data_IF_499624157173
#
_entry.id   IF_499624157173
#
_cell.length_a   1.000
_cell.length_b   1.000
_cell.length_c   1.000
_cell.angle_alpha   90.00
_cell.angle_beta   90.00
_cell.angle_gamma   90.00
#
_symmetry.space_group_name_H-M   'P 1'
#
loop_
_entity.id
_entity.type
_entity.pdbx_description
1 polymer ?
#
# COMPACT_ATOMS: atom_id res chain seq x y z
N UNK A 1 -26.57 -41.67 6.14
CA UNK A 1 -25.74 -40.50 6.59
C UNK A 1 -25.67 -40.07 7.41
N UNK A 2 -27.17 -39.24 8.58
CA UNK A 2 -26.74 -38.77 9.33
C UNK A 2 -26.13 -39.41 10.90
N UNK A 3 -25.84 -40.67 11.23
CA UNK A 3 -25.03 -41.28 12.61
C UNK A 3 -23.47 -41.02 12.55
N UNK A 4 -22.72 -40.87 11.22
CA UNK A 4 -21.38 -40.37 11.37
C UNK A 4 -21.39 -39.49 11.80
N UNK A 5 -22.52 -38.11 10.91
CA UNK A 5 -21.82 -37.03 10.78
C UNK A 5 -21.83 -36.09 12.89
N UNK A 6 -23.07 -36.73 13.27
CA UNK A 6 -23.43 -36.52 14.86
C UNK A 6 -22.02 -37.00 15.68
N UNK A 7 -21.50 -38.80 15.02
CA UNK A 7 -20.28 -39.01 15.71
C UNK A 7 -18.58 -37.71 15.72
N UNK A 8 -18.60 -37.29 14.51
CA UNK A 8 -17.70 -36.61 13.92
C UNK A 8 -17.89 -35.52 14.88
N UNK A 9 -18.82 -34.77 14.98
CA UNK A 9 -19.36 -33.10 15.01
C UNK A 9 -19.18 -33.64 17.21
N UNK A 10 -19.48 -34.68 17.52
CA UNK A 10 -19.85 -34.70 19.20
C UNK A 10 -17.80 -34.80 19.60
N UNK A 11 -17.45 -35.68 18.63
CA UNK A 11 -16.08 -36.31 19.01
C UNK A 11 -15.01 -34.59 19.15
N UNK A 12 -15.17 -33.92 17.79
CA UNK A 12 -14.55 -32.31 17.02
C UNK A 12 -14.98 -31.54 18.77
N UNK A 13 -16.51 -31.31 19.14
CA UNK A 13 -16.33 -30.89 20.51
C UNK A 13 -15.63 -31.07 21.79
N UNK A 14 -15.88 -32.09 21.84
CA UNK A 14 -14.76 -33.25 22.38
C UNK A 14 -13.59 -32.75 23.01
N UNK A 15 -12.32 -32.64 21.42
CA UNK A 15 -11.36 -32.52 21.42
C UNK A 15 -11.36 -30.75 21.46
N UNK A 16 -12.56 -30.39 21.25
CA UNK A 16 -11.85 -28.63 21.48
C UNK A 16 -11.99 -28.55 22.85
N UNK A 17 -13.28 -28.98 23.64
CA UNK A 17 -13.19 -28.72 25.33
C UNK A 17 -11.96 -28.78 25.72
N UNK A 18 -11.60 -30.03 25.36
CA UNK A 18 -10.23 -31.09 26.07
C UNK A 18 -8.79 -29.75 25.62
N UNK A 19 -8.93 -29.42 24.56
CA UNK A 19 -8.42 -28.43 24.06
C UNK A 19 -8.09 -26.90 24.94
N UNK A 20 -9.40 -26.75 24.99
CA UNK A 20 -9.71 -25.01 25.87
C UNK A 20 -9.37 -25.24 27.47
N UNK A 21 -9.75 -26.42 27.88
CA UNK A 21 -9.54 -26.71 29.44
C UNK A 21 -7.91 -27.27 29.48
N UNK A 22 -7.21 -27.49 28.53
CA UNK A 22 -5.49 -27.54 28.62
C UNK A 22 -5.22 -26.37 28.22
N UNK A 23 -5.57 -25.27 27.36
CA UNK A 23 -4.96 -23.91 27.66
C UNK A 23 -5.51 -23.08 28.24
N UNK A 24 -6.45 -23.33 29.37
CA UNK A 24 -6.93 -22.48 30.40
C UNK A 24 -5.71 -22.98 31.48
N UNK A 25 -5.57 -23.93 31.74
CA UNK A 25 -5.16 -24.48 32.88
C UNK A 25 -3.50 -23.82 32.85
N UNK A 26 -2.76 -24.38 31.32
CA UNK A 26 -1.65 -23.04 31.17
C UNK A 26 -1.72 -21.90 31.19
N UNK A 27 -2.76 -21.30 31.15
CA UNK A 27 -2.87 -19.88 31.99
C UNK A 27 -2.79 -19.60 33.11
N UNK A 28 -3.80 -20.65 33.34
CA UNK A 28 -3.67 -20.44 34.82
C UNK A 28 -2.63 -20.61 35.83
N UNK A 29 -1.57 -21.70 35.54
CA UNK A 29 -0.46 -22.04 35.90
C UNK A 29 0.57 -20.92 35.82
N UNK A 30 0.39 -20.61 34.78
CA UNK A 30 1.01 -19.35 34.25
C UNK A 30 1.26 -18.21 35.13
N UNK A 31 -0.28 -17.63 35.32
CA UNK A 31 -0.39 -16.73 36.31
C UNK A 31 -0.24 -17.23 37.85
N UNK A 32 -0.29 -18.26 37.96
CA UNK A 32 -0.02 -18.90 39.16
C UNK A 32 1.72 -18.71 39.45
N UNK A 33 3.07 -18.56 38.35
CA UNK A 33 4.22 -18.51 38.41
C UNK A 33 4.16 -17.11 38.74
N UNK A 34 3.15 -16.35 38.10
CA UNK A 34 3.99 -14.69 37.91
C UNK A 34 3.53 -14.23 39.24
N UNK A 35 2.51 -14.87 40.20
CA UNK A 35 2.46 -14.70 41.42
C UNK A 35 3.58 -14.77 41.98
N UNK A 36 3.68 -15.53 42.48
CA UNK A 36 5.25 -16.61 43.21
C UNK A 36 6.29 -15.81 42.91
N UNK A 37 6.91 -15.46 41.41
CA UNK A 37 7.45 -14.15 41.40
C UNK A 37 7.08 -13.28 42.14
N UNK A 38 6.57 -12.28 41.87
CA UNK A 38 6.00 -11.08 42.32
C UNK A 38 6.17 -11.30 44.17
N UNK A 39 5.57 -12.43 44.84
CA UNK A 39 5.47 -12.60 46.41
C UNK A 39 7.38 -12.65 46.72
N UNK A 40 8.27 -13.45 45.40
CA UNK A 40 9.20 -13.47 46.14
C UNK A 40 10.33 -12.03 46.05
N UNK A 41 9.73 -11.71 44.49
CA UNK A 41 10.43 -10.06 44.43
C UNK A 41 9.82 -9.24 45.63
N UNK A 42 8.84 -9.54 46.01
CA UNK A 42 8.34 -8.30 46.93
C UNK A 42 8.95 -8.37 48.38
N UNK A 43 9.35 -10.36 48.49
CA UNK A 43 9.84 -10.96 50.26
C UNK A 43 11.57 -10.24 49.84
N UNK A 44 12.66 -10.12 49.01
CA UNK A 44 13.79 -9.62 48.79
C UNK A 44 13.35 -8.00 48.49
N UNK A 45 12.56 -7.68 48.20
CA UNK A 45 12.80 -5.89 48.41
C UNK A 45 12.69 -5.66 49.92
N UNK A 46 11.79 -6.34 50.60
CA UNK A 46 11.90 -6.67 51.99
C UNK A 46 13.01 -6.73 52.84
N UNK A 47 13.31 -7.78 52.34
CA UNK A 47 14.65 -8.31 52.91
C UNK A 47 15.84 -6.94 52.86
N UNK A 48 16.03 -6.80 51.67
CA UNK A 48 17.08 -5.59 51.03
C UNK A 48 16.56 -4.15 51.83
N UNK A 49 15.35 -3.92 52.10
CA UNK A 49 14.70 -2.70 52.59
C UNK A 49 15.25 -2.48 54.28
N UNK A 50 14.95 -3.79 54.86
CA UNK A 50 14.93 -3.99 56.36
C UNK A 50 17.33 -4.35 56.57
N UNK A 51 17.73 -4.59 55.38
CA UNK A 51 19.40 -4.68 55.99
C UNK A 51 19.87 -3.43 55.26
N UNK A 52 19.12 -2.84 54.70
CA UNK A 52 19.59 -1.29 54.37
C UNK A 52 18.94 -0.14 55.22
N UNK A 53 17.60 -0.53 56.48
CA UNK A 53 17.28 0.27 57.66
C UNK A 53 18.36 -0.10 58.64
N UNK A 54 18.49 -1.60 58.62
CA UNK A 54 19.71 -2.28 59.86
C UNK A 54 21.21 -1.35 60.13
N UNK A 55 21.36 -1.68 58.18
CA UNK A 55 22.83 -0.90 58.12
C UNK A 55 23.18 0.77 58.28
N UNK A 56 21.96 1.35 57.84
CA UNK A 56 21.62 3.20 58.36
C UNK A 56 21.47 3.46 59.72
N UNK A 57 20.87 2.42 60.84
CA UNK A 57 20.85 2.16 61.68
C UNK A 57 22.09 2.36 62.50
N UNK A 58 22.56 1.34 61.92
CA UNK A 58 24.32 0.90 62.28
C UNK A 58 25.09 2.93 62.09
N UNK A 59 25.19 2.89 61.18
CA UNK A 59 25.55 4.32 60.74
C UNK A 59 25.06 5.96 61.44
N UNK A 60 23.90 5.41 61.62
CA UNK A 60 23.15 6.69 62.30
C UNK A 60 23.95 6.93 64.01
N UNK A 61 23.87 5.68 64.57
CA UNK A 61 24.38 5.59 65.72
C UNK A 61 26.07 6.39 65.93
N UNK A 62 26.73 6.33 64.96
CA UNK A 62 27.91 6.96 65.12
C UNK A 62 28.24 8.12 64.71
N UNK A 63 27.37 9.10 63.80
CA UNK A 63 27.58 10.43 63.33
C UNK A 63 25.91 11.14 63.42
N UNK A 64 25.93 11.62 64.12
CA UNK A 64 23.65 12.01 64.15
C UNK A 64 23.85 13.46 63.91
N UNK A 65 24.99 14.28 63.72
CA UNK A 65 25.20 15.98 63.11
C UNK A 65 25.25 16.29 62.02
N UNK A 66 26.57 15.69 61.12
CA UNK A 66 26.65 16.07 59.71
C UNK A 66 25.79 15.39 58.88
N UNK A 67 24.91 14.28 58.77
CA UNK A 67 24.15 13.56 57.97
C UNK A 67 23.16 13.89 58.23
N UNK A 68 22.15 14.03 59.18
CA UNK A 68 21.24 15.13 58.82
C UNK A 68 21.18 16.47 58.14
N UNK A 69 22.12 17.19 58.43
CA UNK A 69 22.40 18.29 57.93
C UNK A 69 22.72 17.85 55.78
N UNK A 70 23.21 17.02 55.68
CA UNK A 70 23.30 16.99 54.45
C UNK A 70 22.14 15.89 53.75
N UNK A 71 21.01 15.29 54.82
CA UNK A 71 19.81 14.68 54.12
C UNK A 71 18.78 15.66 53.84
N UNK A 72 19.02 16.91 55.26
CA UNK A 72 18.13 17.91 54.82
C UNK A 72 18.33 18.65 53.78
N UNK A 73 19.70 19.24 53.51
CA UNK A 73 20.34 19.67 52.09
C UNK A 73 19.61 19.27 50.58
N UNK A 74 19.65 17.46 50.69
CA UNK A 74 19.54 16.99 49.53
C UNK A 74 17.84 16.90 49.85
N UNK A 75 17.17 16.70 50.50
CA UNK A 75 15.90 17.15 50.61
C UNK A 75 15.16 18.27 50.15
N UNK A 76 15.70 19.38 50.58
CA UNK A 76 15.51 20.79 50.36
C UNK A 76 15.81 20.68 48.74
N UNK A 77 17.18 20.62 48.02
CA UNK A 77 17.21 20.49 46.63
C UNK A 77 17.17 19.37 45.86
N UNK A 78 16.10 18.67 46.71
CA UNK A 78 15.22 17.74 45.69
C UNK A 78 13.71 18.56 45.75
N UNK A 79 13.53 19.79 46.83
CA UNK A 79 12.36 20.07 46.59
C UNK A 79 12.39 21.16 45.63
N UNK A 80 13.14 21.97 45.59
CA UNK A 80 13.88 22.65 44.52
C UNK A 80 13.80 22.27 43.34
N UNK A 81 14.57 21.71 43.22
CA UNK A 81 14.22 20.63 41.58
C UNK A 81 12.97 20.22 41.49
N UNK A 82 11.46 19.99 41.69
CA UNK A 82 10.74 19.52 41.83
C UNK A 82 9.69 20.61 41.60
N UNK A 83 9.99 21.86 42.22
CA UNK A 83 9.50 23.10 41.87
C UNK A 83 10.12 23.73 40.62
N UNK A 84 11.15 23.74 40.20
CA UNK A 84 11.80 23.88 39.51
C UNK A 84 11.42 23.60 38.04
N UNK A 85 10.99 22.04 38.46
CA UNK A 85 10.50 21.12 37.12
C UNK A 85 9.35 21.39 37.26
N UNK A 86 7.92 21.99 38.06
CA UNK A 86 6.78 22.33 37.77
C UNK A 86 6.63 23.65 36.91
N UNK A 87 7.43 24.43 37.94
CA UNK A 87 7.83 25.62 36.94
C UNK A 87 8.06 26.09 35.70
N UNK A 88 8.83 24.63 34.61
CA UNK A 88 9.24 24.55 33.57
C UNK A 88 8.08 24.05 32.93
N UNK A 89 7.47 23.11 33.83
CA UNK A 89 6.36 22.31 32.75
C UNK A 89 5.06 23.30 32.76
N UNK A 90 5.00 24.52 33.67
CA UNK A 90 3.72 25.83 33.55
C UNK A 90 3.98 26.37 32.53
N UNK A 91 5.66 26.75 32.42
CA UNK A 91 6.24 28.11 31.64
C UNK A 91 6.13 27.10 30.48
N UNK A 92 6.35 25.63 29.98
CA UNK A 92 5.99 24.84 28.81
C UNK A 92 4.80 24.70 28.38
N UNK A 93 3.55 24.55 29.12
CA UNK A 93 2.06 24.91 29.20
C UNK A 93 1.71 25.68 28.65
N UNK A 94 2.04 27.16 29.15
CA UNK A 94 2.00 28.46 28.64
C UNK A 94 2.83 28.77 27.41
N UNK A 95 3.29 28.29 27.08
CA UNK A 95 4.44 28.46 25.94
C UNK A 95 3.97 27.59 24.41
N UNK A 96 3.20 26.45 25.01
CA UNK A 96 2.68 25.76 24.19
C UNK A 96 0.73 26.60 24.05
N UNK A 97 -0.02 26.54 25.20
CA UNK A 97 -0.88 27.81 25.13
C UNK A 97 -0.72 28.81 23.46
N UNK A 98 0.21 29.60 23.83
CA UNK A 98 0.56 30.98 23.55
C UNK A 98 0.90 30.64 21.89
N UNK A 99 1.95 29.72 21.83
CA UNK A 99 1.46 29.48 20.21
C UNK A 99 0.51 28.57 19.48
N UNK A 100 0.04 27.53 20.29
CA UNK A 100 -1.36 27.36 19.52
C UNK A 100 -2.28 28.62 19.41
N UNK A 101 -2.46 29.30 20.23
CA UNK A 101 -3.54 30.70 19.80
C UNK A 101 -2.83 31.60 18.98
N UNK A 102 -1.29 31.49 18.45
CA UNK A 102 -0.90 32.37 17.19
C UNK A 102 -1.17 31.35 15.65
N UNK A 103 -1.23 29.96 15.96
CA UNK A 103 -1.75 29.22 14.94
C UNK A 103 -3.00 29.07 14.58
N UNK A 104 -4.04 29.53 15.55
CA UNK A 104 -5.72 29.95 15.18
C UNK A 104 -5.37 30.95 14.52
N UNK A 105 -4.94 32.15 14.83
CA UNK A 105 -5.02 33.55 15.03
C UNK A 105 -4.75 33.32 13.02
N UNK A 106 -3.25 32.82 12.64
CA UNK A 106 -2.91 32.70 11.51
C UNK A 106 -4.14 32.13 10.43
N UNK A 107 -4.71 30.55 11.02
CA UNK A 107 -5.74 30.13 10.44
C UNK A 107 -7.05 30.98 10.06
N UNK A 108 -7.22 31.51 10.89
CA UNK A 108 -8.55 32.80 11.14
C UNK A 108 -8.45 33.69 10.18
N UNK A 109 -7.24 34.55 10.10
CA UNK A 109 -6.47 35.53 8.95
C UNK A 109 -6.61 34.91 7.75
N UNK A 110 -6.50 34.07 7.49
CA UNK A 110 -6.10 33.56 6.20
C UNK A 110 -7.51 33.44 5.27
N UNK A 111 -7.40 34.02 4.13
CA UNK A 111 -8.89 34.13 2.87
C UNK A 111 -8.84 32.92 2.20
N UNK A 112 -7.23 32.34 1.90
CA UNK A 112 -6.87 31.65 0.68
C UNK A 112 -7.12 30.25 0.93
N UNK A 113 -8.23 29.83 0.62
CA UNK A 113 -9.06 28.15 1.28
C UNK A 113 -7.81 27.19 0.77
N UNK A 114 -7.18 27.49 0.10
CA UNK A 114 -5.86 25.98 -0.57
C UNK A 114 -4.89 26.31 0.34
N UNK A 115 -4.19 27.47 0.72
CA UNK A 115 -3.66 28.01 1.59
C UNK A 115 -3.93 27.41 3.50
N UNK A 116 -5.14 27.73 3.68
CA UNK A 116 -6.11 27.70 5.06
C UNK A 116 -6.03 26.22 4.89
N UNK A 117 -6.22 25.46 4.40
CA UNK A 117 -6.65 24.39 4.56
C UNK A 117 -4.65 23.58 4.54
N UNK A 118 -4.37 23.88 4.11
CA UNK A 118 -2.38 23.61 4.37
C UNK A 118 -1.84 24.14 5.71
N UNK A 119 -2.40 25.41 6.44
CA UNK A 119 -2.23 25.54 7.97
C UNK A 119 -2.58 25.25 8.39
N UNK A 120 -4.08 24.59 8.22
CA UNK A 120 -5.06 23.55 9.19
C UNK A 120 -4.18 21.92 9.51
N UNK A 121 -3.87 21.35 8.39
CA UNK A 121 -3.31 20.10 7.81
C UNK A 121 -1.98 20.75 8.85
N UNK A 122 -0.99 21.29 9.13
CA UNK A 122 0.43 21.64 9.30
C UNK A 122 -0.23 21.60 11.07
N UNK A 123 -0.67 22.59 11.65
CA UNK A 123 -1.54 22.73 12.73
C UNK A 123 -1.72 21.89 13.20
N UNK A 124 -2.46 20.31 12.55
CA UNK A 124 -2.64 19.09 13.29
C UNK A 124 -1.52 18.29 13.67
N UNK A 125 -0.91 18.57 12.88
CA UNK A 125 1.11 17.53 13.08
C UNK A 125 1.47 17.81 13.88
N UNK A 126 1.28 18.97 14.18
CA UNK A 126 1.98 20.00 15.76
C UNK A 126 1.35 19.73 17.13
N UNK A 127 0.15 20.11 16.46
CA UNK A 127 -1.20 20.07 17.98
C UNK A 127 -1.92 18.86 17.76
N UNK A 128 -1.54 17.38 17.41
CA UNK A 128 -2.46 16.23 17.33
C UNK A 128 -3.44 16.21 18.22
N UNK A 129 -3.43 16.73 19.29
CA UNK A 129 -4.03 16.88 20.93
C UNK A 129 -5.61 17.33 20.74
N UNK A 130 -5.57 18.33 19.46
CA UNK A 130 -6.29 19.38 19.42
C UNK A 130 -7.29 19.55 18.51
N UNK A 131 -8.62 19.30 19.50
CA UNK A 131 -9.80 18.78 18.30
C UNK A 131 -10.23 20.33 17.17
N UNK A 132 -10.22 21.14 18.03
CA UNK A 132 -10.51 22.52 16.92
C UNK A 132 -9.85 22.40 15.54
N UNK A 133 -8.57 22.05 15.53
CA UNK A 133 -8.17 21.77 13.76
C UNK A 133 -8.43 20.43 13.10
N UNK A 134 -9.29 19.66 14.31
CA UNK A 134 -9.86 18.53 12.96
C UNK A 134 -11.46 19.04 13.20
N UNK A 135 -11.84 19.30 13.72
CA UNK A 135 -13.36 19.81 13.71
C UNK A 135 -13.62 20.99 12.28
N UNK A 136 -11.94 22.22 12.26
CA UNK A 136 -11.87 22.89 10.81
C UNK A 136 -11.64 22.25 9.55
N UNK A 137 -10.91 21.56 10.04
CA UNK A 137 -10.29 20.60 8.97
C UNK A 137 -11.55 19.70 8.00
N UNK A 138 -12.35 19.20 9.37
CA UNK A 138 -13.67 18.23 8.52
C UNK A 138 -14.22 19.46 8.14
N UNK A 139 -14.69 20.68 8.89
CA UNK A 139 -15.35 21.73 8.11
C UNK A 139 -15.09 22.23 6.25
N UNK A 140 -13.99 22.51 6.46
CA UNK A 140 -13.41 22.65 4.69
C UNK A 140 -13.45 21.65 4.08
N UNK A 141 -13.32 20.13 4.80
CA UNK A 141 -13.41 18.76 3.76
C UNK A 141 -14.72 18.42 3.21
N UNK A 142 -15.66 18.82 4.25
CA UNK A 142 -16.94 18.07 4.10
C UNK A 142 -17.80 18.04 3.23
N UNK A 143 -18.01 19.38 2.70
CA UNK A 143 -18.28 19.57 0.96
C UNK A 143 -17.93 18.73 0.39
N UNK A 144 -16.40 18.60 -0.13
CA UNK A 144 -16.29 17.58 -0.81
C UNK A 144 -15.91 16.04 -0.98
N UNK A 145 -16.24 15.78 0.82
CA UNK A 145 -16.02 14.70 0.83
C UNK A 145 -17.55 13.71 0.35
N UNK A 146 -18.76 14.39 0.42
CA UNK A 146 -19.83 14.06 0.37
C UNK A 146 -20.20 14.33 -1.49
N UNK A 147 -19.36 15.20 -2.07
CA UNK A 147 -19.86 14.97 -3.29
C UNK A 147 -19.84 14.32 -4.10
N UNK A 148 -21.12 13.92 -4.47
CA UNK A 148 -21.15 12.80 -5.22
C UNK A 148 -21.10 13.11 -6.99
N UNK A 149 -20.92 14.18 -7.97
CA UNK A 149 -20.55 14.70 -9.00
C UNK A 149 -18.98 13.96 -9.40
N UNK A 150 -18.00 14.08 -8.33
CA UNK A 150 -16.35 14.00 -8.66
C UNK A 150 -16.45 12.56 -7.34
N UNK A 151 -16.17 11.20 -7.71
CA UNK A 151 -15.38 10.66 -7.04
C UNK A 151 -14.24 10.83 -6.93
N UNK A 152 -13.18 11.36 -7.55
CA UNK A 152 -12.01 11.37 -7.46
C UNK A 152 -11.65 12.62 -6.09
N UNK A 153 -12.56 13.54 -6.63
CA UNK A 153 -11.85 14.84 -5.73
C UNK A 153 -13.12 14.59 -4.27
N UNK A 154 -13.56 13.64 -4.08
CA UNK A 154 -14.44 13.06 -3.13
C UNK A 154 -13.35 12.04 -2.07
N UNK A 155 -12.93 11.11 -2.85
CA UNK A 155 -11.76 10.20 -2.56
C UNK A 155 -10.56 11.11 -1.96
N UNK A 156 -9.97 11.98 -2.58
CA UNK A 156 -9.05 12.83 -2.34
C UNK A 156 -9.70 13.20 -0.76
N UNK A 157 -10.34 14.05 -0.64
CA UNK A 157 -10.92 14.68 0.56
C UNK A 157 -11.14 13.63 1.59
N UNK A 158 -11.69 12.52 1.61
CA UNK A 158 -12.26 11.60 2.50
C UNK A 158 -10.26 11.07 2.60
N UNK A 159 -9.08 10.87 2.26
CA UNK A 159 -7.94 10.12 2.26
C UNK A 159 -7.18 11.84 3.26
N UNK A 160 -7.50 12.83 3.55
CA UNK A 160 -6.42 13.90 4.21
C UNK A 160 -7.60 13.79 5.13
N UNK A 161 -8.97 13.34 5.19
CA UNK A 161 -9.89 13.29 6.50
C UNK A 161 -9.42 12.29 7.61
N UNK A 162 -9.29 11.10 7.05
CA UNK A 162 -8.60 9.86 7.41
C UNK A 162 -7.21 9.94 7.91
N UNK A 163 -6.24 11.06 7.31
CA UNK A 163 -5.03 10.57 7.92
C UNK A 163 -5.01 11.52 8.71
N UNK A 164 -5.53 12.53 8.91
CA UNK A 164 -5.44 13.82 10.31
C UNK A 164 -6.51 13.09 10.96
N UNK A 165 -7.72 11.98 10.72
CA UNK A 165 -8.10 11.72 12.10
C UNK A 165 -7.82 10.54 12.69
N UNK A 166 -6.62 9.75 12.14
CA UNK A 166 -6.17 8.52 12.54
C UNK A 166 -4.63 9.23 13.89
N UNK A 167 -4.14 10.24 13.21
CA UNK A 167 -3.67 11.30 13.87
C UNK A 167 -3.89 11.67 15.24
N UNK A 168 -5.25 12.33 14.87
CA UNK A 168 -5.92 12.49 16.02
C UNK A 168 -6.01 11.49 17.27
N UNK A 169 -6.64 10.37 16.56
CA UNK A 169 -6.93 8.99 17.28
C UNK A 169 -6.23 9.18 18.22
N UNK A 170 -4.68 8.67 17.73
CA UNK A 170 -3.78 8.48 18.68
C UNK A 170 -3.21 8.82 19.41
N UNK A 171 -3.27 10.38 19.19
CA UNK A 171 -2.60 11.96 20.13
C UNK A 171 -4.06 12.44 20.94
N UNK A 172 -5.41 12.10 20.95
CA UNK A 172 -6.18 12.73 21.63
C UNK A 172 -6.38 12.69 23.43
N UNK A 173 -7.16 13.61 23.85
CA UNK A 173 -7.08 14.02 25.06
C UNK A 173 -8.26 12.48 25.20
N UNK A 174 -7.96 11.87 26.71
CA UNK A 174 -9.14 10.78 27.19
C UNK A 174 -10.68 11.36 27.29
N UNK A 175 -10.48 12.93 26.86
CA UNK A 175 -12.02 13.70 27.23
C UNK A 175 -12.18 13.52 25.48
N UNK A 176 -11.85 13.07 24.26
CA UNK A 176 -12.35 13.16 23.17
C UNK A 176 -11.97 11.98 22.65
N UNK A 177 -11.92 11.27 23.41
CA UNK A 177 -11.20 9.80 22.86
C UNK A 177 -12.69 8.76 22.13
N UNK A 178 -14.32 8.82 22.38
CA UNK A 178 -15.04 8.62 21.65
C UNK A 178 -15.80 9.52 20.46
N UNK A 179 -15.05 10.68 20.48
CA UNK A 179 -15.28 11.79 19.06
C UNK A 179 -14.41 11.25 18.31
N UNK A 180 -12.92 11.12 18.67
CA UNK A 180 -12.26 10.59 17.73
C UNK A 180 -12.40 9.16 16.72
N UNK A 181 -12.95 8.42 17.75
CA UNK A 181 -12.66 6.77 17.54
C UNK A 181 -14.29 7.14 16.37
N UNK A 182 -15.19 7.64 16.39
CA UNK A 182 -16.72 8.16 15.88
C UNK A 182 -16.37 8.63 14.65
N UNK A 183 -15.58 9.44 14.70
CA UNK A 183 -15.02 10.60 13.32
C UNK A 183 -13.96 9.65 12.54
N UNK A 184 -13.05 8.93 13.43
CA UNK A 184 -12.30 8.03 12.34
C UNK A 184 -13.23 6.79 11.39
N UNK A 185 -14.22 6.20 12.07
CA UNK A 185 -14.57 5.15 11.57
C UNK A 185 -15.53 5.84 10.74
N UNK A 186 -16.18 6.68 10.57
CA UNK A 186 -17.18 7.16 9.50
C UNK A 186 -16.02 7.87 8.77
N UNK A 187 -15.24 8.04 8.55
CA UNK A 187 -14.24 9.03 7.32
C UNK A 187 -13.83 7.31 6.76
N UNK A 188 -13.53 6.69 7.57
CA UNK A 188 -12.89 5.13 6.91
C UNK A 188 -14.22 4.35 6.12
N UNK A 189 -15.22 4.26 6.56
CA UNK A 189 -16.43 4.00 6.20
C UNK A 189 -16.41 4.19 5.06
N UNK A 190 -16.87 5.64 5.15
CA UNK A 190 -17.26 6.12 3.82
C UNK A 190 -16.10 6.40 2.63
N UNK A 191 -14.68 6.40 3.09
CA UNK A 191 -13.43 6.34 2.18
C UNK A 191 -13.73 4.78 1.44
N UNK A 192 -13.70 3.65 2.25
CA UNK A 192 -14.18 2.34 1.87
C UNK A 192 -15.43 2.47 0.24
N UNK A 193 -16.28 2.47 0.73
CA UNK A 193 -17.51 3.08 0.12
C UNK A 193 -17.39 3.71 -1.36
N UNK A 194 -16.25 4.69 -1.24
CA UNK A 194 -15.95 5.58 -2.06
C UNK A 194 -14.77 5.05 -3.55
N UNK A 195 -14.34 3.98 -2.26
CA UNK A 195 -13.55 3.03 -3.13
C UNK A 195 -14.07 2.00 -4.20
N UNK A 196 -14.64 1.33 -3.46
CA UNK A 196 -15.79 0.28 -4.36
C UNK A 196 -16.40 1.09 -5.12
N UNK A 197 -17.08 2.14 -5.39
CA UNK A 197 -17.65 2.57 -6.27
C UNK A 197 -16.71 3.03 -7.65
N UNK A 198 -15.56 3.38 -7.23
CA UNK A 198 -14.34 3.43 -8.47
C UNK A 198 -13.88 2.67 -8.65
N UNK A 199 -13.79 1.24 -7.89
CA UNK A 199 -13.40 -0.09 -8.62
C UNK A 199 -14.60 -0.27 -9.46
N UNK A 200 -15.96 -0.60 -9.07
CA UNK A 200 -17.02 -0.60 -9.83
C UNK A 200 -17.24 0.31 -11.11
N UNK A 201 -17.11 1.25 -11.43
CA UNK A 201 -17.40 1.80 -12.37
C UNK A 201 -16.13 1.37 -13.08
N UNK A 202 -14.39 1.07 -13.16
CA UNK A 202 -13.62 0.76 -13.44
C UNK A 202 -13.87 -0.57 -14.07
N UNK A 203 -14.61 -1.55 -13.28
CA UNK A 203 -14.77 -2.35 -14.32
C UNK A 203 -15.84 -2.61 -14.67
N UNK A 204 -16.71 -1.91 -14.76
CA UNK A 204 -17.84 -1.93 -15.68
C UNK A 204 -17.19 -0.61 -16.90
N UNK A 205 -16.55 -0.34 -17.12
CA UNK A 205 -15.79 0.36 -18.00
C UNK A 205 -14.84 -0.54 -18.89
N UNK A 206 -14.10 -1.91 -17.89
CA UNK A 206 -13.93 -2.99 -18.90
C UNK A 206 -14.61 -3.71 -19.15
N UNK A 207 -15.76 -4.32 -18.76
CA UNK A 207 -16.28 -5.40 -18.90
C UNK A 207 -17.45 -5.05 -20.81
N UNK A 208 -17.29 -3.18 -20.66
CA UNK A 208 -18.06 -2.58 -22.15
C UNK A 208 -16.77 -3.11 -23.09
N UNK A 209 -15.79 -2.40 -22.68
CA UNK A 209 -14.61 -2.16 -23.39
C UNK A 209 -14.43 -3.86 -24.14
N UNK A 210 -14.41 -4.33 -23.36
CA UNK A 210 -14.30 -6.39 -23.97
C UNK A 210 -15.28 -6.77 -24.73
N UNK A 211 -16.74 -6.18 -23.90
CA UNK A 211 -18.08 -6.51 -24.97
C UNK A 211 -17.71 -5.49 -26.00
N UNK A 212 -17.56 -4.79 -26.42
CA UNK A 212 -17.88 -4.01 -27.34
C UNK A 212 -16.02 -4.78 -28.77
N UNK A 213 -14.74 -5.20 -27.86
CA UNK A 213 -14.39 -6.35 -28.64
C UNK A 213 -14.76 -6.95 -29.53
N UNK A 214 -15.08 -8.05 -28.32
CA UNK A 214 -16.09 -9.15 -28.78
C UNK A 214 -16.87 -9.16 -29.73
N UNK A 215 -17.80 -7.74 -30.37
CA UNK A 215 -18.88 -7.56 -31.52
C UNK A 215 -17.92 -7.78 -31.97
N UNK A 216 -16.89 -6.72 -32.22
CA UNK A 216 -15.69 -6.11 -33.58
C UNK A 216 -15.35 -7.49 -33.81
N UNK A 217 -15.12 -8.45 -33.05
CA UNK A 217 -14.32 -9.98 -33.68
C UNK A 217 -15.35 -10.64 -34.52
N UNK A 218 -16.56 -10.81 -33.91
CA UNK A 218 -17.38 -11.41 -34.56
C UNK A 218 -17.90 -10.80 -35.82
N UNK A 219 -17.75 -9.28 -35.85
CA UNK A 219 -18.22 -8.64 -37.23
C UNK A 219 -17.02 -9.31 -37.96
N UNK A 220 -15.82 -8.92 -38.05
CA UNK A 220 -14.62 -9.50 -38.82
C UNK A 220 -14.87 -10.66 -39.37
N UNK A 221 -14.99 -11.78 -38.19
CA UNK A 221 -15.29 -13.07 -38.68
C UNK A 221 -16.32 -13.43 -39.64
N UNK A 222 -17.37 -12.40 -39.72
CA UNK A 222 -18.45 -12.51 -40.57
C UNK A 222 -17.99 -11.76 -41.72
N UNK A 223 -17.07 -10.46 -41.83
CA UNK A 223 -16.82 -9.97 -43.49
C UNK A 223 -15.32 -9.52 -42.92
N UNK A 224 -13.95 -10.70 -43.41
CA UNK A 224 -13.15 -10.76 -43.35
C UNK A 224 -12.27 -9.66 -44.46
N UNK A 225 -12.64 -9.45 -45.07
CA UNK A 225 -12.21 -8.43 -46.13
C UNK A 225 -12.50 -7.08 -46.06
N UNK A 226 -12.95 -6.18 -44.46
CA UNK A 226 -13.36 -5.07 -44.07
C UNK A 226 -12.58 -4.79 -43.08
N UNK A 227 -11.33 -3.98 -44.05
CA UNK A 227 -10.55 -3.46 -43.19
C UNK A 227 -10.69 -2.51 -41.86
N UNK A 228 -11.54 -1.45 -42.13
CA UNK A 228 -12.74 -0.85 -41.39
C UNK A 228 -12.89 -1.06 -40.13
N UNK A 229 -13.13 -2.79 -39.91
CA UNK A 229 -13.05 -3.57 -38.84
C UNK A 229 -12.28 -3.48 -38.37
N UNK A 230 -11.39 -3.77 -38.88
CA UNK A 230 -9.81 -4.32 -37.91
C UNK A 230 -9.05 -3.33 -37.34
N UNK A 231 -9.22 -1.90 -38.26
CA UNK A 231 -8.70 -0.53 -37.04
C UNK A 231 -9.79 -0.42 -36.20
N UNK A 232 -11.11 -0.47 -36.26
CA UNK A 232 -11.69 -0.30 -35.08
C UNK A 232 -11.66 -1.47 -33.34
N UNK A 233 -11.28 -2.16 -34.40
CA UNK A 233 -10.87 -3.33 -33.24
C UNK A 233 -9.37 -3.07 -32.62
N UNK A 234 -8.27 -2.21 -33.35
CA UNK A 234 -7.32 -2.00 -32.95
C UNK A 234 -7.27 -0.75 -31.98
N UNK A 235 -8.27 0.39 -32.01
CA UNK A 235 -8.53 1.52 -31.64
C UNK A 235 -9.19 0.76 -30.12
N UNK A 236 -9.92 0.18 -29.93
CA UNK A 236 -10.26 -0.74 -28.61
C UNK A 236 -9.94 -1.49 -27.68
N UNK A 237 -8.68 -2.59 -28.52
CA UNK A 237 -7.30 -3.45 -28.06
C UNK A 237 -6.87 -2.09 -26.94
N UNK A 238 -6.13 -1.05 -27.67
CA UNK A 238 -5.06 -0.26 -27.44
C UNK A 238 -5.87 0.60 -26.08
N UNK A 239 -7.27 0.69 -26.10
CA UNK A 239 -8.20 1.35 -24.83
C UNK A 239 -7.82 0.99 -24.10
N UNK A 240 -8.20 -0.49 -23.65
CA UNK A 240 -7.83 -1.73 -22.94
C UNK A 240 -7.15 -1.41 -21.74
N UNK A 241 -7.20 -1.16 -20.51
CA UNK A 241 -6.12 -0.44 -19.38
C UNK A 241 -5.52 -2.24 -19.33
N UNK A 242 -4.54 -2.73 -19.60
CA UNK A 242 -4.29 -3.93 -19.12
C UNK A 242 -3.82 -4.31 -17.82
N UNK A 243 -3.26 -3.01 -17.63
CA UNK A 243 -2.47 -3.27 -15.97
C UNK A 243 -4.15 -3.43 -15.06
N UNK A 244 -5.18 -2.47 -15.24
CA UNK A 244 -6.54 -2.42 -14.55
C UNK A 244 -7.07 -4.15 -14.50
N UNK A 245 -7.07 -4.85 -15.27
CA UNK A 245 -7.20 -6.21 -15.83
C UNK A 245 -6.91 -7.64 -14.69
N UNK A 246 -5.22 -6.83 -14.57
CA UNK A 246 -4.72 -7.99 -13.48
C UNK A 246 -5.64 -7.75 -12.24
N UNK A 247 -6.33 -6.62 -11.70
CA UNK A 247 -7.44 -6.95 -10.56
C UNK A 247 -8.37 -7.55 -10.62
N UNK A 248 -8.90 -8.01 -11.78
CA UNK A 248 -10.13 -8.73 -12.25
C UNK A 248 -9.92 -10.17 -12.90
N UNK A 249 -9.76 -10.79 -12.57
CA UNK A 249 -9.02 -12.45 -13.00
C UNK A 249 -9.97 -12.83 -14.13
N UNK A 250 -11.58 -12.79 -13.90
CA UNK A 250 -12.28 -13.15 -15.24
C UNK A 250 -12.40 -12.15 -16.08
N UNK A 251 -11.88 -11.14 -16.25
CA UNK A 251 -12.24 -10.21 -17.50
C UNK A 251 -10.76 -10.26 -18.06
N UNK A 252 -9.48 -10.14 -16.66
CA UNK A 252 -8.40 -10.91 -17.98
C UNK A 252 -8.04 -12.10 -18.55
N UNK A 253 -9.08 -13.12 -18.45
CA UNK A 253 -9.12 -14.40 -18.74
C UNK A 253 -9.96 -14.36 -20.29
N UNK A 254 -11.10 -13.50 -20.37
CA UNK A 254 -11.84 -12.97 -21.06
C UNK A 254 -11.59 -12.54 -22.45
N UNK A 255 -10.36 -11.38 -21.69
CA UNK A 255 -9.17 -10.66 -22.45
C UNK A 255 -8.46 -11.66 -23.49
N UNK A 256 -7.98 -12.56 -22.76
CA UNK A 256 -6.99 -13.77 -23.21
C UNK A 256 -7.39 -14.05 -24.65
N UNK A 257 -8.85 -14.66 -24.41
CA UNK A 257 -9.85 -15.62 -25.60
C UNK A 257 -9.66 -14.85 -26.82
N UNK A 258 -10.46 -13.32 -26.17
CA UNK A 258 -10.54 -12.46 -27.39
C UNK A 258 -9.54 -12.29 -27.87
N UNK A 259 -7.74 -11.95 -27.27
CA UNK A 259 -6.94 -11.69 -28.02
C UNK A 259 -6.23 -13.01 -28.63
N UNK A 260 -6.48 -14.14 -28.25
CA UNK A 260 -6.13 -15.47 -29.16
C UNK A 260 -7.38 -15.93 -30.43
N UNK A 261 -8.51 -15.15 -30.45
CA UNK A 261 -9.44 -15.47 -31.55
C UNK A 261 -9.27 -14.39 -32.42
N UNK A 262 -8.56 -13.30 -32.01
CA UNK A 262 -7.95 -11.76 -33.03
C UNK A 262 -6.75 -12.48 -34.15
N UNK A 263 -6.28 -13.21 -32.85
CA UNK A 263 -4.86 -13.85 -33.53
C UNK A 263 -5.46 -14.85 -34.77
N UNK A 264 -6.29 -15.91 -34.61
CA UNK A 264 -7.10 -16.80 -35.49
C UNK A 264 -7.47 -15.93 -36.56
N UNK A 265 -8.35 -15.22 -36.50
CA UNK A 265 -9.24 -14.35 -37.81
C UNK A 265 -7.82 -13.95 -38.84
N UNK A 266 -6.96 -13.07 -37.69
CA UNK A 266 -5.39 -12.96 -38.75
C UNK A 266 -4.89 -13.88 -39.54
N UNK A 267 -4.79 -15.68 -39.09
CA UNK A 267 -4.24 -16.35 -39.31
C UNK A 267 -4.74 -17.11 -40.74
N UNK A 268 -6.27 -16.70 -40.74
CA UNK A 268 -7.08 -17.45 -41.96
C UNK A 268 -7.37 -16.61 -43.20
N UNK A 269 -6.18 -15.30 -43.14
CA UNK A 269 -6.63 -14.25 -44.40
C UNK A 269 -5.09 -14.34 -45.12
N UNK A 270 -4.27 -15.14 -44.85
CA UNK A 270 -3.05 -15.66 -45.82
C UNK A 270 -2.87 -16.88 -46.36
N UNK A 271 -3.12 -16.66 -47.51
CA UNK A 271 -2.90 -18.12 -48.09
C UNK A 271 -1.74 -18.86 -48.44
N UNK A 272 -1.81 -19.91 -49.23
CA UNK A 272 -0.76 -21.09 -48.41
C UNK A 272 1.35 -20.29 -48.81
N UNK A 273 1.03 -19.46 -50.02
CA UNK A 273 2.43 -18.76 -49.76
C UNK A 273 3.10 -18.26 -48.50
N UNK A 274 2.19 -18.18 -47.32
CA UNK A 274 2.26 -17.63 -46.27
C UNK A 274 2.99 -17.99 -44.86
N UNK A 275 3.50 -19.35 -45.08
CA UNK A 275 4.08 -19.91 -44.13
C UNK A 275 5.45 -19.54 -43.38
N UNK A 276 5.84 -18.59 -44.19
CA UNK A 276 7.48 -18.49 -43.09
C UNK A 276 7.23 -17.05 -42.95
N UNK A 277 6.20 -15.94 -43.09
CA UNK A 277 5.69 -14.65 -43.02
C UNK A 277 5.06 -14.93 -41.78
N UNK A 278 3.79 -15.67 -41.77
CA UNK A 278 3.31 -16.33 -40.60
C UNK A 278 4.21 -16.92 -39.56
N UNK A 279 4.95 -18.15 -39.41
CA UNK A 279 6.14 -18.63 -39.03
C UNK A 279 7.42 -17.28 -38.15
N UNK A 280 7.10 -16.18 -38.98
CA UNK A 280 7.88 -14.48 -38.53
C UNK A 280 7.08 -14.34 -37.17
N UNK A 281 5.79 -13.85 -37.78
CA UNK A 281 4.86 -13.07 -36.74
C UNK A 281 4.05 -13.96 -35.92
N UNK A 282 4.28 -15.33 -35.81
CA UNK A 282 3.85 -16.19 -34.63
C UNK A 282 5.18 -15.85 -33.41
N UNK A 283 6.56 -16.52 -34.20
CA UNK A 283 7.03 -15.90 -33.40
C UNK A 283 7.57 -14.90 -32.77
N UNK A 284 7.37 -13.95 -33.23
CA UNK A 284 7.53 -12.20 -32.92
C UNK A 284 6.56 -12.22 -32.13
N UNK A 285 5.28 -13.03 -31.91
CA UNK A 285 4.27 -12.57 -31.21
C UNK A 285 4.50 -13.64 -29.76
N UNK A 286 5.42 -14.73 -30.12
CA UNK A 286 6.20 -15.70 -28.80
C UNK A 286 6.80 -14.90 -27.74
N UNK A 287 7.61 -14.16 -29.09
CA UNK A 287 8.55 -13.43 -28.37
C UNK A 287 8.03 -12.14 -27.44
N UNK A 288 7.39 -11.09 -27.55
CA UNK A 288 6.52 -10.25 -27.38
C UNK A 288 5.88 -10.42 -26.10
N UNK A 289 4.89 -11.38 -25.87
CA UNK A 289 4.31 -11.87 -24.63
C UNK A 289 5.42 -12.51 -23.95
N UNK A 290 6.44 -13.04 -24.58
CA UNK A 290 7.51 -13.72 -22.87
C UNK A 290 8.21 -11.99 -22.38
N UNK A 291 8.51 -11.38 -23.37
CA UNK A 291 9.16 -10.39 -23.14
C UNK A 291 8.34 -9.27 -21.82
N UNK A 292 6.55 -9.25 -22.03
CA UNK A 292 5.73 -8.67 -21.14
C UNK A 292 5.89 -9.53 -20.21
N UNK A 293 5.46 -10.93 -20.21
CA UNK A 293 5.99 -11.70 -18.74
C UNK A 293 6.69 -11.73 -18.16
N UNK A 294 8.40 -11.79 -18.58
CA UNK A 294 9.54 -10.80 -17.70
C UNK A 294 9.54 -9.34 -17.04
N UNK A 295 9.05 -8.49 -17.83
CA UNK A 295 8.68 -7.30 -17.37
C UNK A 295 7.62 -7.46 -15.97
N UNK A 296 6.47 -8.10 -16.57
CA UNK A 296 5.44 -8.22 -15.02
C UNK A 296 6.31 -8.77 -13.79
N UNK A 297 6.81 -9.67 -14.07
CA UNK A 297 7.83 -10.70 -12.67
C UNK A 297 8.67 -9.56 -12.49
N UNK A 298 9.33 -8.77 -13.26
CA UNK A 298 10.42 -7.74 -12.50
C UNK A 298 9.90 -7.16 -11.22
N UNK A 299 8.46 -6.91 -11.11
CA UNK A 299 7.98 -5.72 -10.12
C UNK A 299 7.77 -6.69 -8.86
N UNK A 300 7.85 -8.09 -8.56
CA UNK A 300 7.91 -9.00 -7.67
C UNK A 300 9.28 -9.32 -6.89
N UNK A 301 10.14 -8.95 -7.49
CA UNK A 301 11.52 -8.84 -6.62
C UNK A 301 11.93 -10.36 -6.76
N UNK A 302 12.64 -11.36 -7.41
CA UNK A 302 13.15 -12.39 -7.30
C UNK A 302 12.86 -13.57 -8.02
N UNK A 303 12.95 -13.48 -9.59
CA UNK A 303 12.89 -14.57 -10.44
C UNK A 303 14.26 -14.84 -11.16
N UNK A 304 14.52 -16.25 -11.02
CA UNK A 304 15.28 -16.81 -11.83
C UNK A 304 14.82 -17.15 -13.22
N UNK A 305 14.92 -15.75 -14.20
CA UNK A 305 14.60 -16.30 -15.33
C UNK A 305 15.68 -17.16 -16.26
N UNK A 306 14.84 -17.98 -16.96
CA UNK A 306 15.76 -19.01 -17.71
C UNK A 306 15.92 -18.06 -19.35
N UNK A 307 15.51 -16.79 -19.89
CA UNK A 307 16.20 -15.92 -20.53
C UNK A 307 17.71 -15.26 -20.23
N UNK A 308 17.65 -15.05 -18.60
CA UNK A 308 19.06 -14.11 -18.28
C UNK A 308 20.04 -15.19 -17.84
N UNK A 309 20.03 -16.35 -17.45
CA UNK A 309 20.72 -17.55 -17.05
C UNK A 309 20.16 -17.97 -15.83
N UNK A 310 19.77 -19.20 -15.27
CA UNK A 310 19.49 -19.76 -14.01
C UNK A 310 20.25 -19.31 -12.85
N UNK A 311 21.45 -18.58 -12.52
CA UNK A 311 21.92 -17.99 -11.92
C UNK A 311 22.52 -16.35 -12.03
N UNK A 312 21.81 -15.32 -12.63
CA UNK A 312 21.64 -14.03 -12.83
C UNK A 312 20.27 -13.54 -12.16
N UNK A 313 20.87 -12.81 -11.21
CA UNK A 313 20.33 -11.88 -10.22
C UNK A 313 19.51 -10.82 -11.56
N UNK A 314 18.08 -11.06 -12.03
CA UNK A 314 17.92 -10.35 -13.36
C UNK A 314 17.58 -8.86 -12.65
N UNK A 315 18.29 -8.02 -12.91
CA UNK A 315 18.56 -6.52 -12.71
C UNK A 315 18.25 -5.60 -13.84
N UNK A 316 16.79 -5.59 -14.92
CA UNK A 316 16.63 -5.04 -15.65
C UNK A 316 17.06 -3.42 -16.01
N UNK A 317 17.80 -2.78 -15.14
CA UNK A 317 18.48 -1.74 -15.52
C UNK A 317 19.73 -1.77 -15.99
N UNK A 318 20.46 -2.95 -16.02
CA UNK A 318 21.72 -3.31 -16.05
C UNK A 318 21.83 -3.60 -18.00
N UNK A 319 22.68 -2.93 -18.28
CA UNK A 319 22.81 -2.85 -19.79
C UNK A 319 23.22 -4.13 -20.47
N UNK A 320 24.09 -5.53 -20.13
CA UNK A 320 23.62 -6.55 -20.71
C UNK A 320 22.38 -7.43 -20.53
N UNK A 321 21.43 -6.99 -19.20
CA UNK A 321 20.06 -7.64 -19.17
C UNK A 321 19.21 -6.54 -20.60
N UNK A 322 19.08 -5.28 -20.89
CA UNK A 322 18.67 -4.75 -21.49
C UNK A 322 19.07 -4.82 -23.25
N UNK A 323 20.26 -5.15 -23.07
CA UNK A 323 20.95 -5.78 -24.80
C UNK A 323 20.71 -6.91 -24.86
N UNK A 324 19.81 -7.59 -24.40
CA UNK A 324 19.23 -9.07 -24.91
C UNK A 324 17.49 -9.02 -24.85
N UNK A 325 16.80 -7.75 -24.23
CA UNK A 325 15.84 -7.43 -24.60
C UNK A 325 15.68 -6.48 -26.16
N UNK A 326 16.57 -5.60 -26.02
CA UNK A 326 16.94 -4.38 -27.12
C UNK A 326 17.03 -5.58 -28.52
N UNK A 327 17.96 -6.56 -28.55
CA UNK A 327 17.98 -7.71 -29.35
C UNK A 327 16.54 -8.64 -30.08
N UNK A 328 15.90 -8.75 -29.18
CA UNK A 328 15.00 -9.64 -28.83
C UNK A 328 13.90 -8.82 -29.78
N UNK A 329 13.75 -7.39 -29.45
CA UNK A 329 12.77 -6.30 -30.23
C UNK A 329 13.49 -6.20 -31.40
N UNK A 330 14.84 -5.91 -31.68
CA UNK A 330 15.38 -5.02 -32.60
C UNK A 330 15.42 -6.51 -33.91
N UNK A 331 14.89 -7.91 -33.30
CA UNK A 331 15.04 -8.71 -34.30
C UNK A 331 13.96 -9.43 -35.50
N UNK A 332 13.45 -8.08 -35.27
CA UNK A 332 12.09 -7.84 -36.16
C UNK A 332 11.94 -6.85 -37.58
N UNK A 333 12.20 -7.25 -38.69
CA UNK A 333 12.12 -6.02 -39.32
C UNK A 333 10.72 -5.37 -39.57
N UNK A 334 10.08 -3.99 -39.07
CA UNK A 334 8.89 -3.77 -39.17
C UNK A 334 7.99 -3.90 -40.72
N UNK A 335 8.70 -4.04 -41.63
CA UNK A 335 8.14 -3.92 -42.69
C UNK A 335 7.12 -5.22 -43.40
N UNK A 336 7.89 -6.33 -42.25
CA UNK A 336 7.63 -7.98 -42.32
C UNK A 336 6.68 -8.63 -41.59
N UNK A 337 6.21 -7.37 -40.68
CA UNK A 337 5.29 -7.44 -39.51
C UNK A 337 4.06 -7.18 -39.86
N UNK A 338 2.90 -8.06 -39.50
CA UNK A 338 1.85 -7.86 -39.82
C UNK A 338 1.83 -6.39 -38.85
N UNK A 339 0.50 -5.85 -38.82
CA UNK A 339 -0.05 -4.68 -38.16
C UNK A 339 -0.03 -5.34 -36.74
N UNK A 340 -1.20 -6.01 -36.77
CA UNK A 340 -1.32 -6.90 -35.15
C UNK A 340 0.44 -6.98 -34.83
N UNK A 341 0.93 -7.96 -34.90
CA UNK A 341 2.05 -8.24 -34.79
C UNK A 341 3.18 -6.77 -34.28
N UNK A 342 3.03 -5.69 -34.93
CA UNK A 342 3.66 -4.72 -34.99
C UNK A 342 3.16 -4.21 -33.28
N UNK A 343 1.78 -4.31 -33.93
CA UNK A 343 1.22 -3.80 -32.18
C UNK A 343 1.82 -4.02 -30.94
N UNK A 344 1.54 -5.45 -30.73
CA UNK A 344 2.06 -6.62 -29.79
C UNK A 344 3.53 -6.10 -29.50
N UNK A 345 4.15 -5.92 -30.63
CA UNK A 345 5.99 -5.92 -30.32
C UNK A 345 6.21 -4.50 -29.75
N UNK A 346 5.40 -3.45 -30.16
CA UNK A 346 5.23 -2.38 -29.56
C UNK A 346 4.77 -1.36 -28.02
N UNK A 347 3.78 -2.96 -27.46
CA UNK A 347 3.59 -2.78 -26.72
C UNK A 347 3.98 -3.31 -25.71
N UNK A 348 5.15 -4.47 -25.89
CA UNK A 348 6.35 -5.10 -25.30
C UNK A 348 7.02 -4.16 -24.94
N UNK A 349 7.74 -3.16 -25.98
CA UNK A 349 8.39 -2.02 -25.59
C UNK A 349 7.79 -1.20 -25.14
N UNK A 350 7.24 -0.79 -25.13
CA UNK A 350 6.31 0.35 -23.96
C UNK A 350 6.46 -0.57 -22.43
N UNK A 351 5.97 -1.58 -22.50
CA UNK A 351 6.16 -2.43 -21.20
C UNK A 351 7.86 -2.31 -20.56
N UNK A 352 8.61 -2.61 -21.44
CA UNK A 352 9.70 -2.42 -21.37
C UNK A 352 10.00 -1.04 -20.53
N UNK A 353 9.90 0.25 -21.48
CA UNK A 353 10.13 1.12 -20.94
C UNK A 353 9.57 1.55 -19.84
N UNK A 354 8.32 1.01 -19.51
CA UNK A 354 7.98 2.13 -18.58
C UNK A 354 8.51 1.32 -17.02
N UNK A 355 8.83 -0.16 -17.21
CA UNK A 355 9.15 -0.82 -16.16
C UNK A 355 11.00 -0.24 -15.38
N UNK A 356 11.45 0.73 -15.90
CA UNK A 356 12.59 0.79 -16.34
C UNK A 356 13.02 2.19 -15.27
N UNK A 357 13.99 2.31 -14.37
CA UNK A 357 14.60 3.40 -14.34
C UNK A 357 14.90 4.51 -15.18
N UNK A 358 14.85 6.03 -14.65
CA UNK A 358 14.70 6.65 -15.66
C UNK A 358 16.67 6.61 -15.90
N UNK A 359 17.33 6.18 -15.74
CA UNK A 359 19.05 5.87 -16.49
C UNK A 359 18.85 4.81 -17.33
N UNK A 360 17.88 3.49 -16.56
CA UNK A 360 17.28 2.44 -17.28
C UNK A 360 17.00 2.98 -18.86
N UNK A 361 15.92 3.42 -18.86
CA UNK A 361 15.10 4.07 -19.87
C UNK A 361 16.26 5.19 -20.72
N UNK A 362 17.04 5.89 -20.37
CA UNK A 362 18.25 6.49 -21.28
C UNK A 362 19.00 5.59 -21.71
N UNK A 363 19.48 4.24 -21.44
CA UNK A 363 20.37 3.50 -21.64
C UNK A 363 19.73 2.61 -22.93
N UNK A 364 18.80 2.00 -22.46
CA UNK A 364 17.31 1.37 -23.33
C UNK A 364 17.02 1.89 -24.67
N UNK A 365 16.96 3.44 -24.89
CA UNK A 365 17.03 4.25 -25.95
C UNK A 365 18.52 4.34 -26.62
N UNK A 366 19.65 4.44 -26.06
CA UNK A 366 20.74 4.56 -26.49
C UNK A 366 21.03 2.59 -27.22
N UNK A 367 20.48 1.55 -26.88
CA UNK A 367 20.99 0.31 -27.15
C UNK A 367 20.32 0.15 -28.76
N UNK A 368 18.68 0.71 -28.81
CA UNK A 368 17.70 0.67 -29.57
C UNK A 368 18.58 1.22 -30.89
N UNK A 369 18.55 2.73 -30.47
CA UNK A 369 19.23 3.39 -31.87
C UNK A 369 20.37 2.86 -32.31
N UNK A 370 21.50 2.31 -31.78
CA UNK A 370 22.72 1.55 -32.08
C UNK A 370 22.43 0.13 -32.16
N UNK A 371 21.18 -0.32 -32.49
CA UNK A 371 21.24 -1.84 -33.11
C UNK A 371 19.95 -1.34 -34.09
N UNK A 372 19.76 -0.28 -34.30
CA UNK A 372 19.09 -0.07 -35.53
C UNK A 372 19.95 0.39 -36.21
N UNK A 373 20.80 1.31 -36.20
CA UNK A 373 22.09 1.55 -37.38
C UNK A 373 22.83 0.15 -37.60
N UNK A 374 22.78 -0.91 -36.46
CA UNK A 374 23.37 -2.32 -37.16
C UNK A 374 22.81 -3.08 -38.20
N UNK A 375 21.56 -2.92 -37.91
CA UNK A 375 20.51 -3.77 -38.83
C UNK A 375 20.38 -3.21 -40.74
#
# INVERSE_FOLDING_TARGET
MEPIFLVITVTFLIIVAIVLGFLFKLQTEKFKLMEKLLERQREDFLKIKKETLESIDVIVKENDSLLRNNLQKMLTGLDDGIVQAVQLSENLKYYKKESCRLWHELIKGETNESKKLGLIEAAIKRYPDNRMYIEELRRMLEPLSVNEDNLLVRREALMRLRDNATLFLENCKSKDIDYAFEFQNKVVSSMESVVRKIDELRKSKLERELNVLEEKLERAKENPNNEAIYLEIEEIDTAIEHNALTNYPELQTRYEILSQELLQIFKEKEGEDGNTLREYNEQALVDARHIMQCMERHSEGGVKDKFFGPNDPVNYNERHHLLKLVKLISKYEGNKLLPSTTNYMRIAEAEVFNNLSSEGKVLFTELMIQEAYRS
#
